data_IF_930076602781
#
_entry.id   IF_930076602781
#
_cell.length_a   1.000
_cell.length_b   1.000
_cell.length_c   1.000
_cell.angle_alpha   90.00
_cell.angle_beta   90.00
_cell.angle_gamma   90.00
#
_symmetry.space_group_name_H-M   'P 1'
#
loop_
_entity.id
_entity.type
_entity.pdbx_description
1 polymer ?
#
# COMPACT_ATOMS: atom_id res chain seq x y z
N UNK A 1 10.92 22.27 -18.81
CA UNK A 1 10.45 22.35 -20.27
C UNK A 1 10.31 21.17 -20.56
N UNK A 2 11.06 20.09 -21.09
CA UNK A 2 11.01 19.07 -22.21
C UNK A 2 9.69 18.51 -21.54
N UNK A 3 9.33 17.84 -19.98
CA UNK A 3 8.15 16.99 -19.81
C UNK A 3 6.63 17.82 -20.14
N UNK A 4 6.64 18.85 -20.18
CA UNK A 4 5.50 19.87 -20.70
C UNK A 4 5.04 19.61 -22.22
N UNK A 5 6.18 19.38 -22.89
CA UNK A 5 6.09 19.53 -24.22
C UNK A 5 5.96 17.98 -24.94
N UNK A 6 6.26 17.08 -24.19
CA UNK A 6 6.54 15.60 -24.19
C UNK A 6 5.05 15.12 -24.08
N UNK A 7 4.89 15.20 -22.54
CA UNK A 7 3.70 14.67 -22.48
C UNK A 7 2.56 15.34 -22.29
N UNK A 8 2.40 16.54 -22.18
CA UNK A 8 1.47 17.30 -22.33
C UNK A 8 0.46 18.00 -23.54
N UNK A 9 1.76 18.22 -24.58
CA UNK A 9 1.50 18.64 -25.68
C UNK A 9 0.85 19.81 -25.17
N UNK A 10 1.55 20.86 -24.04
CA UNK A 10 1.23 22.16 -23.60
C UNK A 10 -0.29 22.19 -23.48
N UNK A 11 -1.07 21.18 -23.06
CA UNK A 11 -2.23 21.60 -22.82
C UNK A 11 -2.63 22.25 -21.40
N UNK A 12 -3.27 23.12 -21.46
CA UNK A 12 -4.45 23.91 -20.31
C UNK A 12 -4.89 23.09 -19.50
N UNK A 13 -4.64 23.39 -18.16
CA UNK A 13 -5.12 22.79 -16.94
C UNK A 13 -4.50 21.54 -16.41
N UNK A 14 -3.69 21.22 -16.87
CA UNK A 14 -2.50 19.88 -16.71
C UNK A 14 -1.31 19.86 -15.68
N UNK A 15 -1.77 19.10 -14.15
CA UNK A 15 -0.47 19.26 -13.87
C UNK A 15 0.46 18.20 -13.80
N UNK A 16 1.86 18.69 -13.93
CA UNK A 16 2.96 17.64 -13.96
C UNK A 16 3.77 17.47 -12.56
N UNK A 17 4.06 16.47 -12.26
CA UNK A 17 5.35 16.30 -10.88
C UNK A 17 6.59 15.59 -11.88
N UNK A 18 7.48 16.40 -11.33
CA UNK A 18 8.82 15.36 -11.79
C UNK A 18 9.88 15.39 -11.05
N UNK A 19 10.36 13.77 -10.40
CA UNK A 19 11.07 13.97 -9.38
C UNK A 19 12.35 13.40 -9.89
N UNK A 20 13.33 13.54 -9.31
CA UNK A 20 14.91 12.99 -9.78
C UNK A 20 14.74 11.63 -9.41
N UNK A 21 15.35 10.20 -10.00
CA UNK A 21 14.35 9.07 -10.17
C UNK A 21 15.51 8.68 -8.60
N UNK A 22 16.72 9.47 -8.08
CA UNK A 22 17.76 9.36 -7.23
C UNK A 22 16.97 9.60 -5.72
N UNK A 23 15.79 10.59 -5.65
CA UNK A 23 14.90 10.49 -4.60
C UNK A 23 13.47 9.75 -4.58
N UNK A 24 13.67 8.41 -5.10
CA UNK A 24 12.48 7.54 -5.40
C UNK A 24 13.10 6.50 -4.58
N UNK A 25 12.40 6.52 -3.50
CA UNK A 25 12.63 5.01 -2.57
C UNK A 25 11.36 3.95 -2.95
N UNK A 26 11.84 2.78 -2.95
CA UNK A 26 10.90 1.99 -3.22
C UNK A 26 10.53 1.15 -1.98
N UNK A 27 10.12 0.31 -1.34
CA UNK A 27 10.16 -0.66 -0.73
C UNK A 27 10.52 -1.82 -1.39
N UNK A 28 11.95 -2.11 -1.22
CA UNK A 28 12.91 -3.51 -1.82
C UNK A 28 11.44 -4.76 -1.63
N UNK A 29 11.64 -5.54 -2.25
CA UNK A 29 10.67 -6.83 -2.05
C UNK A 29 10.75 -7.75 -0.98
N UNK A 30 11.73 -7.38 0.07
CA UNK A 30 11.96 -8.26 1.21
C UNK A 30 11.16 -8.11 2.23
N UNK A 31 10.48 -6.70 2.42
CA UNK A 31 8.54 -6.81 2.99
C UNK A 31 7.53 -6.88 2.10
N UNK A 32 7.67 -7.25 1.34
CA UNK A 32 6.54 -7.75 0.38
C UNK A 32 5.16 -8.59 1.03
N UNK A 33 5.98 -9.63 1.41
CA UNK A 33 5.30 -11.01 1.72
C UNK A 33 4.75 -10.60 3.50
N UNK A 34 5.20 -9.85 4.06
CA UNK A 34 4.66 -9.56 5.47
C UNK A 34 3.72 -8.57 5.06
N UNK A 35 3.74 -7.61 3.96
CA UNK A 35 2.68 -6.93 3.75
C UNK A 35 1.32 -7.43 2.64
N UNK A 36 1.55 -8.24 1.80
CA UNK A 36 0.86 -9.07 1.02
C UNK A 36 0.36 -10.25 1.12
N UNK A 37 1.05 -10.92 2.13
CA UNK A 37 0.75 -12.66 1.99
C UNK A 37 -0.68 -12.86 2.44
N UNK A 38 -1.75 -13.37 2.27
CA UNK A 38 -3.08 -13.67 2.58
C UNK A 38 -2.49 -14.19 3.98
N UNK A 39 -3.74 -13.59 4.88
CA UNK A 39 -3.71 -14.26 5.94
C UNK A 39 -3.90 -15.68 6.62
N UNK A 40 -3.92 -16.75 5.38
CA UNK A 40 -4.38 -18.20 5.50
C UNK A 40 -3.60 -18.58 6.41
N UNK A 41 -2.04 -18.25 6.67
CA UNK A 41 -1.26 -18.81 7.75
C UNK A 41 -1.03 -18.22 9.21
N UNK A 42 -2.13 -17.24 9.65
CA UNK A 42 -2.10 -16.78 10.48
C UNK A 42 -3.40 -16.76 11.57
N UNK A 43 -2.96 -18.17 11.90
CA UNK A 43 -4.10 -18.73 13.08
C UNK A 43 -4.59 -18.31 14.13
N UNK A 44 -3.99 -17.40 14.49
CA UNK A 44 -3.90 -16.33 15.82
C UNK A 44 -4.89 -15.48 15.40
N UNK A 45 -5.60 -15.28 14.11
CA UNK A 45 -6.31 -14.24 14.08
C UNK A 45 -8.09 -14.70 13.95
N UNK A 46 -7.95 -16.35 14.10
CA UNK A 46 -9.51 -16.41 13.95
C UNK A 46 -10.08 -16.93 15.40
N UNK A 47 -11.14 -16.30 15.46
CA UNK A 47 -11.91 -16.09 17.14
C UNK A 47 -12.10 -17.05 17.66
N UNK A 48 -11.31 -18.53 16.94
CA UNK A 48 -11.13 -19.79 18.23
C UNK A 48 -9.94 -19.70 18.55
N UNK A 49 -8.93 -18.57 18.96
CA UNK A 49 -7.99 -18.22 19.11
C UNK A 49 -7.68 -17.70 20.58
N UNK A 50 -8.57 -16.84 20.33
CA UNK A 50 -8.74 -15.86 21.73
C UNK A 50 -10.06 -16.41 22.57
N UNK A 51 -9.78 -16.36 24.42
CA UNK A 51 -10.68 -16.58 25.13
C UNK A 51 -11.68 -15.48 25.09
N UNK A 52 -12.82 -15.50 24.79
CA UNK A 52 -13.78 -14.80 24.49
C UNK A 52 -14.37 -14.36 25.97
N UNK A 53 -14.29 -13.35 26.92
CA UNK A 53 -14.81 -13.08 28.03
C UNK A 53 -15.92 -13.19 28.05
N UNK A 54 -16.76 -14.16 29.38
CA UNK A 54 -18.13 -14.08 29.08
C UNK A 54 -19.42 -13.23 29.14
N UNK A 55 -18.69 -11.25 29.30
CA UNK A 55 -19.53 -10.69 29.21
C UNK A 55 -19.70 -10.10 27.64
N UNK A 56 -19.01 -10.94 26.49
CA UNK A 56 -19.04 -10.43 25.38
C UNK A 56 -20.52 -11.22 24.51
N UNK A 57 -21.54 -11.04 25.15
CA UNK A 57 -22.69 -11.96 24.37
C UNK A 57 -23.19 -11.98 23.59
N UNK A 58 -22.80 -11.16 22.63
CA UNK A 58 -23.11 -11.07 20.86
C UNK A 58 -21.84 -10.68 20.14
N UNK A 59 -21.56 -11.63 18.98
CA UNK A 59 -21.24 -11.63 17.72
C UNK A 59 -22.15 -11.78 16.75
#
# INVERSE_FOLDING_TARGET
QNARDVYTRRKEGTSVWVVPSKYIVTSEGVDKEAFFDPADDKLYRHPTFYEIPNDVKNM
#
